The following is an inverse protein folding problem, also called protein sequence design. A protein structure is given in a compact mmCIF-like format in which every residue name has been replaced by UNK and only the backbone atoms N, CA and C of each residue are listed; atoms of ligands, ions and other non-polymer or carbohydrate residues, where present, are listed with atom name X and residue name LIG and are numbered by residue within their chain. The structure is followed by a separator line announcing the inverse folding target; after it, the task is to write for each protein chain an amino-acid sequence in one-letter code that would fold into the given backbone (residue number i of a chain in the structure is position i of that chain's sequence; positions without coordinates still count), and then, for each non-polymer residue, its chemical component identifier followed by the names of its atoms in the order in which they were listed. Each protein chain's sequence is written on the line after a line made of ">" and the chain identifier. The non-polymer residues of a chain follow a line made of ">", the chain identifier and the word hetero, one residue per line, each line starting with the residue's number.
data_IF_898004202322
#
_entry.id   IF_898004202322
#
_cell.length_a   1.000
_cell.length_b   1.000
_cell.length_c   1.000
_cell.angle_alpha   90.00
_cell.angle_beta   90.00
_cell.angle_gamma   90.00
#
_symmetry.space_group_name_H-M   'P 1'
#
loop_
_entity.id
_entity.type
_entity.pdbx_description
1 polymer ?
#
# COMPACT_ATOMS: atom_id res chain seq x y z
N UNK A 1 -12.34 -54.99 -3.69
CA UNK A 1 -12.45 -54.37 -5.04
C UNK A 1 -14.06 -54.09 -5.50
N UNK A 2 -13.88 -53.06 -5.77
CA UNK A 2 -15.36 -52.25 -6.57
C UNK A 2 -14.30 -50.95 -7.20
N UNK A 3 -14.16 -50.72 -8.87
CA UNK A 3 -13.88 -50.05 -9.81
C UNK A 3 -14.88 -49.02 -9.83
N UNK A 4 -15.32 -47.84 -9.77
CA UNK A 4 -15.62 -46.54 -10.90
C UNK A 4 -14.74 -45.75 -10.86
N UNK A 5 -15.32 -45.98 -12.54
CA UNK A 5 -13.86 -45.68 -13.49
C UNK A 5 -13.92 -44.03 -13.88
N UNK A 6 -12.99 -43.40 -14.05
CA UNK A 6 -12.56 -42.13 -14.37
C UNK A 6 -13.47 -41.48 -15.57
N UNK A 7 -13.99 -40.51 -15.46
CA UNK A 7 -14.11 -39.30 -16.52
C UNK A 7 -13.19 -38.05 -16.12
N UNK A 8 -12.00 -37.29 -16.81
CA UNK A 8 -11.89 -36.48 -16.88
C UNK A 8 -12.62 -35.50 -18.16
N UNK A 9 -12.69 -34.76 -18.00
CA UNK A 9 -13.41 -33.77 -18.95
C UNK A 9 -12.22 -32.74 -19.29
N UNK A 10 -11.52 -32.90 -20.22
CA UNK A 10 -11.18 -32.45 -21.06
C UNK A 10 -11.30 -31.90 -22.54
N UNK A 11 -11.39 -30.46 -22.50
CA UNK A 11 -11.56 -29.83 -23.97
C UNK A 11 -10.77 -28.48 -23.36
N UNK A 12 -9.46 -28.49 -24.05
CA UNK A 12 -9.40 -28.53 -26.22
C UNK A 12 -10.41 -27.34 -26.39
N UNK A 13 -9.01 -25.87 -26.53
CA UNK A 13 -8.80 -25.73 -27.81
C UNK A 13 -9.78 -24.53 -28.63
N UNK A 14 -9.74 -23.02 -28.67
CA UNK A 14 -9.67 -22.15 -30.14
C UNK A 14 -8.84 -20.73 -29.13
N UNK A 15 -7.75 -20.62 -29.41
CA UNK A 15 -7.21 -20.42 -30.89
C UNK A 15 -7.62 -19.01 -31.89
N UNK A 16 -7.04 -17.97 -31.41
CA UNK A 16 -6.99 -16.68 -32.20
C UNK A 16 -5.80 -16.09 -31.50
N UNK A 17 -4.34 -16.34 -32.78
CA UNK A 17 -3.63 -15.44 -33.11
C UNK A 17 -4.03 -14.15 -33.83
N UNK A 18 -3.63 -13.23 -32.67
CA UNK A 18 -3.63 -11.54 -33.58
C UNK A 18 -2.09 -11.07 -33.28
N UNK A 19 -1.17 -11.49 -34.07
CA UNK A 19 0.15 -10.72 -34.62
C UNK A 19 -0.59 -9.18 -34.30
N UNK A 20 -0.34 -8.62 -34.39
CA UNK A 20 -0.49 -7.36 -34.15
C UNK A 20 0.95 -6.40 -33.65
N UNK A 21 1.75 -6.18 -34.75
CA UNK A 21 2.74 -5.23 -34.26
C UNK A 21 2.37 -3.86 -34.29
N UNK A 22 2.86 -3.58 -33.11
CA UNK A 22 2.67 -1.70 -33.11
C UNK A 22 4.03 -2.02 -32.74
N UNK A 23 4.63 -1.40 -33.75
CA UNK A 23 5.76 -0.47 -34.10
C UNK A 23 5.63 0.94 -33.95
N UNK A 24 6.38 1.99 -33.26
CA UNK A 24 6.11 3.32 -33.07
C UNK A 24 5.09 4.25 -31.90
N UNK A 25 5.78 4.95 -31.35
CA UNK A 25 6.83 5.79 -31.24
C UNK A 25 7.08 6.41 -30.00
N UNK A 26 8.70 6.13 -29.62
CA UNK A 26 9.17 6.93 -28.60
C UNK A 26 8.85 9.05 -29.12
N UNK A 27 7.87 9.49 -28.25
CA UNK A 27 7.68 10.82 -28.05
C UNK A 27 7.13 11.31 -26.49
N UNK A 28 8.33 11.07 -25.79
CA UNK A 28 8.66 12.41 -25.23
C UNK A 28 7.24 13.66 -25.23
N UNK A 29 7.38 13.85 -23.97
CA UNK A 29 6.39 14.81 -23.46
C UNK A 29 6.79 16.26 -23.75
N UNK A 30 5.81 16.83 -24.64
CA UNK A 30 5.45 18.29 -24.74
C UNK A 30 4.24 18.77 -24.92
N UNK A 31 4.22 19.52 -24.24
CA UNK A 31 2.86 19.73 -23.96
C UNK A 31 2.60 20.95 -25.75
N UNK A 32 1.14 21.29 -26.01
CA UNK A 32 0.45 22.32 -26.42
C UNK A 32 -0.69 22.17 -27.04
N UNK A 33 -2.19 22.32 -26.36
CA UNK A 33 -3.06 22.79 -27.38
C UNK A 33 -4.58 22.53 -27.17
N UNK A 34 -5.06 23.95 -27.28
CA UNK A 34 -6.44 24.17 -26.82
C UNK A 34 -7.68 23.91 -27.27
N UNK A 35 -8.83 23.41 -26.75
CA UNK A 35 -10.42 23.27 -27.10
C UNK A 35 -10.96 22.54 -27.98
N UNK A 36 -11.52 21.31 -27.21
CA UNK A 36 -12.89 20.06 -27.58
C UNK A 36 -13.29 19.62 -26.53
N UNK A 37 -13.96 19.57 -25.93
CA UNK A 37 -14.89 19.14 -24.63
C UNK A 37 -15.40 17.74 -24.30
N UNK A 38 -13.99 17.42 -23.69
CA UNK A 38 -14.45 15.95 -22.83
C UNK A 38 -13.82 16.15 -21.33
N UNK A 39 -15.29 16.14 -20.77
CA UNK A 39 -14.94 15.99 -19.35
C UNK A 39 -14.36 14.75 -18.46
N UNK A 40 -12.63 15.35 -18.43
CA UNK A 40 -11.69 14.47 -17.82
C UNK A 40 -11.65 15.15 -16.44
N UNK A 41 -12.07 14.78 -15.27
CA UNK A 41 -12.20 14.89 -13.89
C UNK A 41 -10.31 14.52 -13.79
N UNK A 42 -9.50 15.23 -15.03
CA UNK A 42 -8.27 14.93 -13.46
C UNK A 42 -8.23 15.69 -12.04
N UNK A 43 -8.35 15.06 -11.23
CA UNK A 43 -8.15 14.99 -9.79
C UNK A 43 -6.15 15.23 -10.08
N UNK A 44 -6.46 16.89 -10.66
CA UNK A 44 -5.21 17.64 -9.42
C UNK A 44 -4.95 17.02 -8.04
N UNK A 45 -4.81 16.31 -7.73
CA UNK A 45 -4.11 16.83 -6.47
C UNK A 45 -3.71 18.35 -6.15
N UNK A 46 -4.42 19.46 -6.43
CA UNK A 46 -3.90 20.77 -6.01
C UNK A 46 -3.24 20.18 -4.16
N UNK A 47 -2.16 20.00 -4.18
CA UNK A 47 -1.38 20.27 -2.95
C UNK A 47 -1.58 21.88 -2.47
N UNK A 48 -2.52 22.19 -1.80
CA UNK A 48 -2.99 23.74 -1.09
C UNK A 48 -1.41 23.71 -0.45
N UNK A 49 -0.75 24.84 -1.00
CA UNK A 49 0.36 25.48 0.04
C UNK A 49 -0.43 26.48 1.14
N UNK A 50 -0.19 25.83 2.31
CA UNK A 50 -0.96 26.45 2.86
C UNK A 50 -1.32 27.69 3.50
N UNK A 51 -2.26 28.50 3.05
CA UNK A 51 -2.33 30.09 3.24
C UNK A 51 -2.45 30.03 4.57
N UNK A 52 -1.92 30.83 5.09
CA UNK A 52 -1.71 31.80 6.29
C UNK A 52 -1.13 30.64 7.19
N UNK A 53 0.22 30.43 7.91
CA UNK A 53 1.02 29.70 8.51
C UNK A 53 -0.15 29.29 9.55
N UNK A 54 -0.84 28.30 9.66
CA UNK A 54 -2.03 28.09 10.61
C UNK A 54 -1.08 27.60 11.85
N UNK A 55 -1.27 28.20 13.31
CA UNK A 55 -0.88 27.41 14.15
C UNK A 55 -1.30 26.05 14.57
N UNK A 56 -0.24 25.17 14.84
CA UNK A 56 -0.75 24.01 15.41
C UNK A 56 -1.54 24.12 16.94
N UNK A 57 -2.38 23.53 17.43
CA UNK A 57 -3.08 23.41 18.50
C UNK A 57 -2.59 23.04 19.77
N UNK A 58 -1.61 21.58 19.11
CA UNK A 58 -0.70 20.62 20.11
C UNK A 58 0.26 19.95 19.01
N UNK A 59 0.83 20.59 19.42
CA UNK A 59 2.51 19.58 18.49
C UNK A 59 3.44 18.67 19.54
N UNK A 60 3.26 17.50 19.00
CA UNK A 60 4.38 16.40 19.52
C UNK A 60 5.76 16.19 18.63
N UNK A 61 6.69 16.80 19.44
CA UNK A 61 7.78 16.59 18.02
C UNK A 61 8.59 15.44 18.07
N UNK A 62 8.25 14.34 19.10
CA UNK A 62 8.99 12.92 19.33
C UNK A 62 8.09 12.14 19.63
N UNK A 63 7.64 11.48 19.09
CA UNK A 63 7.09 9.67 19.39
C UNK A 63 8.06 9.13 19.46
N UNK A 64 9.00 8.85 20.13
CA UNK A 64 10.18 7.70 19.85
C UNK A 64 9.83 6.93 21.99
N UNK A 65 8.68 7.21 22.11
CA UNK A 65 8.18 6.57 23.14
C UNK A 65 6.46 6.47 22.80
N UNK A 66 6.48 6.03 21.56
CA UNK A 66 4.60 5.10 21.18
C UNK A 66 4.77 4.19 21.53
N UNK A 67 3.55 3.77 20.98
CA UNK A 67 3.27 2.16 21.31
C UNK A 67 3.38 1.86 19.99
N UNK A 68 2.48 1.36 19.46
CA UNK A 68 2.34 0.84 18.15
C UNK A 68 1.22 0.97 16.99
N UNK A 69 2.02 1.39 15.41
CA UNK A 69 0.94 1.21 14.66
C UNK A 69 0.74 -0.20 14.39
N UNK A 70 -0.29 -0.46 14.60
CA UNK A 70 -1.44 -1.38 13.80
C UNK A 70 -2.40 -2.06 12.79
N UNK A 71 -2.04 -2.45 12.09
CA UNK A 71 -2.60 -2.81 10.66
C UNK A 71 -3.35 -4.37 11.02
N UNK A 72 -4.76 -4.74 11.17
CA UNK A 72 -5.49 -5.61 10.72
C UNK A 72 -5.21 -6.14 9.45
N UNK A 73 -5.01 -7.50 8.94
CA UNK A 73 -5.09 -8.06 7.32
C UNK A 73 -6.11 -8.57 7.14
N UNK A 74 -6.99 -8.29 6.54
CA UNK A 74 -8.18 -9.36 6.13
C UNK A 74 -7.67 -11.01 5.43
N UNK A 75 -8.56 -11.87 5.84
CA UNK A 75 -7.57 -12.98 5.44
C UNK A 75 -7.76 -13.20 3.87
N UNK A 76 -8.91 -12.76 3.69
CA UNK A 76 -8.66 -12.61 2.08
C UNK A 76 -7.15 -12.35 1.09
N UNK A 77 -6.98 -11.67 1.90
CA UNK A 77 -5.44 -10.59 1.58
C UNK A 77 -4.26 -12.06 1.53
N UNK A 78 -4.56 -12.28 3.07
CA UNK A 78 -3.57 -13.71 3.39
C UNK A 78 -3.84 -14.85 2.59
N UNK A 79 -4.60 -14.84 2.07
CA UNK A 79 -4.89 -16.32 1.35
C UNK A 79 -4.27 -15.96 -0.37
N UNK A 80 -4.50 -14.79 -0.42
CA UNK A 80 -4.43 -14.38 -1.99
C UNK A 80 -2.61 -14.28 -2.03
N UNK A 81 -2.20 -13.83 -0.71
CA UNK A 81 -0.92 -13.86 -1.22
C UNK A 81 -0.08 -15.83 -0.46
N UNK A 82 -0.99 -16.39 0.17
CA UNK A 82 -0.52 -17.83 0.16
C UNK A 82 -0.48 -18.59 -0.97
N UNK A 83 -1.80 -18.37 -1.87
CA UNK A 83 -2.01 -18.59 -3.27
C UNK A 83 -0.63 -18.95 -4.40
N UNK A 84 -0.19 -17.13 -4.36
CA UNK A 84 1.05 -16.91 -4.95
C UNK A 84 2.37 -17.35 -4.11
N UNK A 85 2.25 -18.16 -3.12
CA UNK A 85 3.33 -18.88 -2.58
C UNK A 85 4.25 -17.98 -0.95
N UNK A 86 3.47 -17.03 -1.36
CA UNK A 86 4.14 -16.02 -0.18
C UNK A 86 3.73 -15.91 1.08
N UNK A 87 4.65 -16.00 1.91
CA UNK A 87 4.06 -16.34 3.34
C UNK A 87 4.74 -14.76 4.49
N UNK A 88 3.55 -13.75 4.57
CA UNK A 88 3.87 -12.74 5.12
C UNK A 88 4.41 -12.93 6.36
N UNK A 89 5.42 -12.53 7.67
CA UNK A 89 5.89 -12.27 8.97
C UNK A 89 6.31 -11.46 9.13
N UNK A 90 6.56 -10.85 10.37
CA UNK A 90 7.17 -9.83 11.21
C UNK A 90 8.62 -9.75 11.11
N UNK A 91 9.50 -8.58 10.56
CA UNK A 91 10.65 -8.48 10.68
C UNK A 91 10.99 -8.05 11.73
N UNK A 92 12.37 -8.23 12.88
CA UNK A 92 12.76 -7.18 13.89
C UNK A 92 11.58 -6.96 15.33
N UNK A 93 11.41 -5.88 14.98
CA UNK A 93 10.93 -5.49 16.87
C UNK A 93 9.25 -5.76 16.52
N UNK A 94 9.15 -5.69 15.01
CA UNK A 94 7.60 -5.84 14.71
C UNK A 94 6.71 -7.57 15.27
N UNK A 95 5.58 -7.56 15.24
CA UNK A 95 4.82 -8.69 16.01
C UNK A 95 3.78 -8.85 15.15
N UNK A 96 3.14 -10.04 15.31
CA UNK A 96 1.83 -10.51 14.89
C UNK A 96 0.73 -11.46 15.49
N UNK A 97 -0.17 -10.86 15.45
CA UNK A 97 -0.97 -11.59 16.20
C UNK A 97 -2.06 -12.36 15.39
N UNK A 98 -1.48 -13.79 15.16
CA UNK A 98 -2.54 -14.61 14.52
C UNK A 98 -3.78 -14.55 15.25
N UNK A 99 -4.15 -14.21 16.30
CA UNK A 99 -5.49 -14.53 16.87
C UNK A 99 -6.66 -13.28 16.08
N UNK A 100 -6.10 -11.96 16.02
CA UNK A 100 -6.79 -10.63 15.25
C UNK A 100 -6.34 -10.69 13.85
N UNK A 101 -4.90 -11.39 13.25
CA UNK A 101 -4.76 -10.72 12.17
C UNK A 101 -4.30 -9.50 12.14
N UNK A 102 -3.74 -8.97 13.09
CA UNK A 102 -2.59 -7.82 13.56
C UNK A 102 -1.29 -7.76 13.24
N UNK A 103 -1.00 -6.95 12.07
CA UNK A 103 0.42 -6.80 12.66
C UNK A 103 0.35 -5.57 13.38
N UNK A 104 1.90 -5.88 14.51
CA UNK A 104 1.74 -3.97 15.01
C UNK A 104 3.47 -4.00 14.94
N UNK A 105 3.41 -2.50 14.50
CA UNK A 105 4.96 -2.41 14.33
C UNK A 105 5.08 -1.08 15.31
N UNK A 106 6.18 -1.17 16.19
CA UNK A 106 6.69 -0.41 17.36
C UNK A 106 6.86 1.07 17.14
N UNK A 107 6.15 2.29 17.56
CA UNK A 107 6.36 3.65 17.24
C UNK A 107 7.64 4.06 17.47
N UNK A 108 9.04 4.44 16.86
CA UNK A 108 10.51 4.92 17.23
C UNK A 108 11.01 5.93 17.08
N UNK A 109 9.94 6.81 16.20
CA UNK A 109 10.35 8.23 16.13
C UNK A 109 8.60 8.66 15.47
N UNK A 110 9.23 9.98 15.06
CA UNK A 110 8.07 10.87 14.39
C UNK A 110 7.67 12.03 14.93
N UNK A 111 7.22 12.84 14.17
CA UNK A 111 6.33 13.96 14.86
C UNK A 111 5.22 14.04 14.69
N UNK A 112 3.95 14.80 15.16
CA UNK A 112 2.39 15.05 15.15
C UNK A 112 2.42 16.08 15.62
N UNK A 113 1.72 17.35 14.32
CA UNK A 113 0.72 18.37 14.59
C UNK A 113 -0.75 17.78 14.43
N UNK A 114 -1.52 18.58 15.86
CA UNK A 114 -3.19 18.82 15.39
C UNK A 114 -3.53 20.24 15.25
N UNK A 115 -4.07 20.65 14.65
CA UNK A 115 -5.10 21.59 13.98
C UNK A 115 -6.10 21.65 14.20
N UNK A 116 -7.08 22.93 14.14
CA UNK A 116 -8.56 22.79 15.04
C UNK A 116 -9.15 22.42 13.92
N UNK A 117 -10.05 21.72 13.82
CA UNK A 117 -11.06 21.29 13.23
C UNK A 117 -11.66 22.14 12.42
N UNK A 118 -12.33 23.22 12.98
CA UNK A 118 -12.85 24.54 12.75
C UNK A 118 -12.42 25.30 12.00
N UNK A 119 -10.79 25.04 11.91
CA UNK A 119 -9.81 26.31 10.75
C UNK A 119 -9.86 25.73 9.09
N UNK A 120 -9.09 26.28 8.41
CA UNK A 120 -9.02 25.95 7.25
C UNK A 120 -8.45 24.48 7.21
N UNK A 121 -7.71 24.07 7.72
CA UNK A 121 -6.23 23.09 7.60
C UNK A 121 -7.03 21.57 7.74
N UNK A 122 -6.50 21.50 6.31
CA UNK A 122 -6.88 19.50 6.93
C UNK A 122 -5.84 18.89 5.75
N UNK A 123 -4.90 17.88 6.26
CA UNK A 123 -6.33 16.98 6.94
C UNK A 123 -5.93 17.50 8.70
N UNK A 124 -6.46 17.78 9.85
CA UNK A 124 -5.99 18.39 10.85
C UNK A 124 -5.08 17.32 11.97
N UNK A 125 -4.74 15.98 11.86
CA UNK A 125 -3.70 15.67 12.01
C UNK A 125 -2.65 15.85 11.08
N UNK A 126 -1.56 16.21 11.20
CA UNK A 126 -0.38 15.88 10.02
C UNK A 126 0.58 15.51 10.64
N UNK A 127 1.58 14.91 10.17
CA UNK A 127 3.12 14.26 11.01
C UNK A 127 3.61 12.91 10.02
N UNK A 128 4.32 12.45 10.96
CA UNK A 128 5.04 10.65 10.56
C UNK A 128 5.13 10.43 11.61
N UNK A 129 5.56 9.09 11.39
CA UNK A 129 5.75 8.14 12.75
C UNK A 129 6.62 7.27 12.08
N UNK A 130 7.78 7.34 12.83
CA UNK A 130 8.64 6.39 11.78
C UNK A 130 8.21 4.70 12.73
N UNK A 131 9.27 3.54 11.93
CA UNK A 131 8.66 2.41 12.52
C UNK A 131 10.29 1.54 12.87
N UNK A 132 11.24 2.88 12.81
CA UNK A 132 12.81 1.68 12.55
C UNK A 132 13.61 0.73 13.37
N UNK A 133 14.29 -0.27 12.76
CA UNK A 133 13.89 -1.90 13.16
C UNK A 133 12.93 -2.88 13.26
N UNK A 134 11.99 -2.65 12.75
CA UNK A 134 10.45 -3.17 12.35
C UNK A 134 10.03 -3.48 10.67
N UNK A 135 9.04 -3.92 10.78
CA UNK A 135 8.96 -4.61 9.22
C UNK A 135 8.05 -5.65 8.94
N UNK A 136 7.92 -6.63 7.15
CA UNK A 136 7.25 -7.05 6.75
C UNK A 136 8.39 -8.07 5.91
N UNK A 137 8.20 -9.40 6.07
CA UNK A 137 9.10 -10.27 5.20
C UNK A 137 8.08 -10.95 4.46
N UNK A 138 8.36 -11.10 3.27
CA UNK A 138 7.24 -11.93 1.95
C UNK A 138 8.30 -12.95 1.30
N UNK A 139 8.32 -14.39 2.09
CA UNK A 139 9.28 -15.26 2.06
C UNK A 139 8.51 -16.62 0.97
N UNK A 140 9.44 -16.38 -0.21
CA UNK A 140 8.84 -17.54 -1.50
C UNK A 140 10.38 -18.64 -1.83
N UNK A 141 9.56 -19.98 -1.25
CA UNK A 141 11.17 -20.64 -1.30
C UNK A 141 12.34 -20.11 -0.65
N UNK A 142 13.52 -20.09 -1.54
CA UNK A 142 14.68 -19.38 -0.90
C UNK A 142 15.08 -17.98 -1.21
N UNK A 143 13.54 -17.58 -1.70
CA UNK A 143 14.00 -16.09 -1.89
C UNK A 143 12.57 -15.66 -0.53
N UNK A 144 13.25 -14.21 0.12
CA UNK A 144 12.98 -13.66 1.07
C UNK A 144 12.84 -11.97 1.05
N UNK A 145 12.44 -11.36 0.66
CA UNK A 145 12.34 -9.27 0.29
C UNK A 145 11.46 -9.02 2.03
N UNK A 146 12.35 -8.20 2.48
CA UNK A 146 12.12 -7.41 3.50
C UNK A 146 11.41 -5.94 3.31
N UNK A 147 10.18 -5.61 3.80
CA UNK A 147 9.79 -4.30 3.69
C UNK A 147 9.91 -3.53 4.97
N UNK A 148 10.74 -2.94 5.49
CA UNK A 148 11.64 -2.25 6.85
C UNK A 148 11.07 -0.91 6.84
N UNK A 149 11.24 0.05 8.23
CA UNK A 149 11.89 1.01 8.89
C UNK A 149 10.53 1.88 7.53
N UNK A 150 9.29 1.22 8.20
CA UNK A 150 7.77 2.05 7.75
C UNK A 150 7.82 3.43 8.09
N UNK A 151 7.18 4.34 7.60
CA UNK A 151 7.24 5.51 7.58
C UNK A 151 5.54 6.14 6.95
N UNK A 152 5.17 6.35 8.00
CA UNK A 152 3.11 6.72 8.00
C UNK A 152 2.91 7.88 8.32
#
# INVERSE_FOLDING_TARGET
>A
MNAFSRKKITKVGLGLVASGALVFSLAACSMDSNSGSTESTTSASASAEPSAEATPVASLPDLSNGVDTQVTVDQSFVDALTSLGLTPAPVGTGTFDGATGTFAFPITGGNVDYYDPSSDVRPYVQGELDHDGSGLSLTAGDTTVELTDFRI
#
